data_IF_463975429583
#
_entry.id   IF_463975429583
#
_cell.length_a   1.000
_cell.length_b   1.000
_cell.length_c   1.000
_cell.angle_alpha   90.00
_cell.angle_beta   90.00
_cell.angle_gamma   90.00
#
_symmetry.space_group_name_H-M   'P 1'
#
loop_
_entity.id
_entity.type
_entity.pdbx_description
1 polymer ?
#
# COMPACT_ATOMS: atom_id res chain seq x y z
N UNK A 1 24.64 9.30 11.55
CA UNK A 1 23.89 9.41 10.75
C UNK A 1 23.98 8.07 9.60
N UNK A 2 25.59 8.68 8.48
CA UNK A 2 26.57 7.77 7.95
C UNK A 2 27.24 6.54 8.56
N UNK A 3 27.66 6.29 9.63
CA UNK A 3 27.64 5.05 9.85
C UNK A 3 26.93 4.27 10.30
N UNK A 4 25.50 4.53 10.91
CA UNK A 4 24.47 3.74 10.94
C UNK A 4 23.96 3.23 9.74
N UNK A 5 23.82 3.89 8.90
CA UNK A 5 23.19 3.56 7.17
C UNK A 5 24.30 2.84 6.49
N UNK A 6 25.38 2.82 7.17
CA UNK A 6 26.14 1.55 6.56
C UNK A 6 26.43 0.37 7.08
N UNK A 7 26.66 0.32 8.38
CA UNK A 7 26.07 -0.49 9.49
C UNK A 7 24.74 -1.22 8.72
N UNK A 8 23.46 -0.67 8.78
CA UNK A 8 22.10 -1.35 8.56
C UNK A 8 21.99 -1.63 7.28
N UNK A 9 22.92 -1.34 6.25
CA UNK A 9 23.03 -1.18 4.37
C UNK A 9 21.66 -0.15 4.05
N UNK A 10 21.62 0.64 4.75
CA UNK A 10 20.57 1.64 4.31
C UNK A 10 21.10 2.54 3.91
N UNK A 11 20.07 3.10 2.81
CA UNK A 11 20.52 4.21 1.73
C UNK A 11 20.21 5.55 1.75
N UNK A 12 18.94 5.85 2.37
CA UNK A 12 18.63 6.85 3.42
C UNK A 12 18.47 7.49 4.84
N UNK A 13 19.09 8.63 5.07
CA UNK A 13 18.55 9.06 6.57
C UNK A 13 16.98 9.01 7.16
N UNK A 14 16.31 9.46 5.85
CA UNK A 14 14.67 9.82 6.11
C UNK A 14 14.70 8.39 6.10
N UNK A 15 14.47 7.00 5.90
CA UNK A 15 14.35 6.12 6.27
C UNK A 15 14.72 5.82 7.61
N UNK A 16 15.60 5.96 8.17
CA UNK A 16 16.03 5.60 9.42
C UNK A 16 15.28 6.64 10.53
N UNK A 17 14.65 7.56 9.98
CA UNK A 17 14.46 8.72 11.10
C UNK A 17 12.94 8.10 11.13
N UNK A 18 12.16 7.59 9.71
CA UNK A 18 10.66 7.12 9.95
C UNK A 18 10.53 6.14 10.66
N UNK A 19 11.44 5.05 10.62
CA UNK A 19 11.89 3.37 11.76
C UNK A 19 11.75 4.45 12.72
N UNK A 20 12.86 5.07 13.43
CA UNK A 20 12.51 5.91 14.95
C UNK A 20 11.60 6.31 15.35
N UNK A 21 10.48 7.06 14.80
CA UNK A 21 9.24 7.89 14.96
C UNK A 21 8.61 6.61 15.50
N UNK A 22 8.15 5.94 14.16
CA UNK A 22 7.57 4.97 14.16
C UNK A 22 7.63 3.80 14.96
N UNK A 23 8.63 3.47 15.89
CA UNK A 23 8.99 2.80 16.97
C UNK A 23 8.51 3.82 18.69
N UNK A 24 9.14 5.05 18.51
CA UNK A 24 8.79 5.17 19.18
C UNK A 24 7.18 6.09 19.52
N UNK A 25 6.28 5.67 18.34
CA UNK A 25 4.85 5.99 18.45
C UNK A 25 4.22 4.51 18.95
N UNK A 26 4.72 3.29 18.89
CA UNK A 26 4.71 2.23 19.20
C UNK A 26 3.73 1.10 18.29
N UNK A 27 3.75 2.17 16.19
CA UNK A 27 2.74 0.59 15.43
C UNK A 27 3.83 0.21 15.08
N UNK A 28 3.58 -1.20 14.85
CA UNK A 28 3.63 -2.24 14.35
C UNK A 28 4.34 -2.01 13.37
N UNK A 29 5.65 -2.83 12.86
CA UNK A 29 6.61 -2.94 12.29
C UNK A 29 6.11 -3.70 10.85
N UNK A 30 5.08 -4.75 10.77
CA UNK A 30 4.49 -5.58 10.12
C UNK A 30 4.27 -5.73 8.88
N UNK A 31 4.93 -5.95 7.81
CA UNK A 31 4.56 -5.88 6.32
C UNK A 31 3.61 -6.45 5.90
N UNK A 32 2.25 -5.08 5.76
CA UNK A 32 0.72 -5.46 5.25
C UNK A 32 0.59 -5.31 4.14
N UNK A 33 1.40 -5.55 3.33
CA UNK A 33 1.83 -6.04 1.94
C UNK A 33 1.19 -7.50 1.15
N UNK A 34 0.13 -6.96 0.41
CA UNK A 34 -0.05 -8.78 0.56
C UNK A 34 -1.22 -9.60 1.37
N UNK A 35 -1.67 -8.57 2.23
CA UNK A 35 -2.78 -8.95 3.55
C UNK A 35 -3.76 -8.61 3.10
N UNK A 36 -4.64 -9.98 2.72
CA UNK A 36 -6.00 -10.19 2.24
C UNK A 36 -6.93 -9.69 3.64
N UNK A 37 -7.17 -8.73 3.21
CA UNK A 37 -8.42 -8.06 4.02
C UNK A 37 -9.58 -8.04 3.70
N UNK A 38 -10.41 -9.49 3.67
CA UNK A 38 -11.93 -9.13 3.16
C UNK A 38 -12.79 -8.93 3.73
N UNK A 39 -13.33 -7.50 2.88
CA UNK A 39 -14.41 -6.42 3.89
C UNK A 39 -15.63 -7.94 3.85
N UNK A 40 -16.76 -7.90 4.46
CA UNK A 40 -18.19 -7.84 4.53
C UNK A 40 -19.07 -6.91 3.93
N UNK A 41 -19.74 -6.86 3.19
CA UNK A 41 -20.62 -6.18 2.91
C UNK A 41 -21.98 -6.28 3.41
N UNK A 42 -22.74 -5.71 3.73
CA UNK A 42 -24.59 -5.63 4.31
C UNK A 42 -25.23 -5.84 3.02
N UNK A 43 -24.72 -5.61 1.92
CA UNK A 43 -25.46 -6.06 0.43
C UNK A 43 -25.02 -6.25 -0.92
N UNK A 44 -25.28 -6.98 -1.76
CA UNK A 44 -24.84 -7.12 -3.26
C UNK A 44 -24.92 -5.51 -3.74
N UNK A 45 -25.63 -4.70 -3.40
CA UNK A 45 -25.16 -3.59 -4.32
C UNK A 45 -24.60 -2.52 -3.78
N UNK A 46 -23.94 -2.45 -2.23
CA UNK A 46 -22.88 -2.11 -1.93
C UNK A 46 -21.50 -2.82 -2.17
N UNK A 47 -21.65 -3.92 -2.72
CA UNK A 47 -20.30 -4.56 -2.97
C UNK A 47 -20.11 -4.36 -4.37
N UNK A 48 -20.96 -4.47 -5.15
CA UNK A 48 -20.92 -3.77 -6.61
C UNK A 48 -20.87 -2.88 -6.85
N UNK A 49 -21.41 -1.39 -5.78
CA UNK A 49 -20.38 -0.26 -5.79
C UNK A 49 -19.18 -0.01 -5.83
N UNK A 50 -18.74 -0.56 -4.15
CA UNK A 50 -17.57 -0.77 -3.92
C UNK A 50 -16.56 -1.58 -4.75
N UNK A 51 -16.35 -2.75 -5.80
CA UNK A 51 -15.49 -3.19 -6.78
C UNK A 51 -15.76 -1.74 -8.08
N UNK A 52 -16.61 -1.72 -8.40
CA UNK A 52 -16.44 -0.57 -9.61
C UNK A 52 -15.84 0.31 -9.08
N UNK A 53 -15.87 1.38 -8.03
CA UNK A 53 -15.26 2.89 -7.57
C UNK A 53 -13.64 1.74 -7.51
N UNK A 54 -13.21 0.79 -6.87
CA UNK A 54 -12.23 -0.12 -7.61
C UNK A 54 -11.47 -0.08 -8.80
N UNK A 55 -12.02 -0.54 -9.46
CA UNK A 55 -12.01 -0.97 -11.05
C UNK A 55 -11.76 0.76 -11.60
N UNK A 56 -12.48 1.83 -11.40
CA UNK A 56 -12.02 2.86 -12.11
C UNK A 56 -10.91 3.59 -11.16
N UNK A 57 -10.66 3.62 -10.11
CA UNK A 57 -9.62 4.52 -8.99
C UNK A 57 -8.24 3.64 -10.09
N UNK A 58 -8.66 2.18 -10.24
CA UNK A 58 -7.33 1.34 -11.05
C UNK A 58 -7.13 1.97 -12.27
N UNK A 59 -8.34 2.34 -13.28
CA UNK A 59 -8.36 2.64 -14.34
C UNK A 59 -7.35 3.90 -14.31
N UNK A 60 -7.85 4.88 -13.43
CA UNK A 60 -7.14 6.44 -13.78
C UNK A 60 -5.72 6.27 -12.97
N UNK A 61 -5.90 5.64 -12.43
CA UNK A 61 -4.59 5.14 -12.05
C UNK A 61 -3.25 5.20 -12.90
N UNK A 62 -3.77 3.59 -13.67
CA UNK A 62 -2.99 2.81 -14.66
C UNK A 62 -3.44 3.18 -16.10
N UNK A 63 -3.09 4.22 -16.78
CA UNK A 63 -4.20 4.33 -17.81
C UNK A 63 -3.43 3.73 -19.33
N UNK A 64 -2.02 3.55 -18.57
CA UNK A 64 -1.41 2.82 -19.71
C UNK A 64 -1.38 1.16 -19.79
N UNK A 65 -2.22 0.33 -18.63
CA UNK A 65 -2.55 -0.57 -18.63
C UNK A 65 -3.93 -1.48 -19.21
N UNK A 66 -4.73 -0.19 -19.37
CA UNK A 66 -6.38 -0.51 -19.94
C UNK A 66 -6.53 -0.67 -21.53
N UNK A 67 -5.37 -0.44 -22.15
CA UNK A 67 -5.30 -0.94 -23.44
C UNK A 67 -5.11 -2.22 -24.20
N UNK A 68 -5.66 -3.23 -23.93
CA UNK A 68 -5.88 -4.49 -24.43
C UNK A 68 -7.47 -4.55 -23.77
N UNK A 69 -8.10 -4.54 -25.24
CA UNK A 69 -9.73 -5.28 -25.28
C UNK A 69 -9.71 -6.22 -25.09
N UNK A 70 -10.11 -7.58 -24.01
CA UNK A 70 -10.23 -8.75 -24.33
C UNK A 70 -11.18 -8.69 -25.78
N UNK A 71 -10.71 -9.19 -26.86
CA UNK A 71 -11.51 -10.00 -27.83
C UNK A 71 -11.96 -11.29 -27.62
#
# INVERSE_FOLDING_TARGET
>A
MREIREQLGVKSDTQIIKWVKRAQQGESFEDQRGVWNPKNFNSLEEENAYLKAQVEYLKKRNPNLHGKEWS
#
